data_IF_070209895392
#
_entry.id   IF_070209895392
#
_cell.length_a   1.000
_cell.length_b   1.000
_cell.length_c   1.000
_cell.angle_alpha   90.00
_cell.angle_beta   90.00
_cell.angle_gamma   90.00
#
_symmetry.space_group_name_H-M   'P 1'
#
loop_
_entity.id
_entity.type
_entity.pdbx_description
1 polymer ?
#
# COMPACT_ATOMS: atom_id res chain seq x y z
N UNK A 1 22.40 -0.17 10.62
CA UNK A 1 21.91 -1.67 11.29
C UNK A 1 22.52 -2.76 10.08
N UNK A 2 22.83 -3.59 10.24
CA UNK A 2 23.34 -4.59 8.99
C UNK A 2 22.40 -5.47 9.05
N UNK A 3 21.33 -6.04 8.05
CA UNK A 3 20.83 -7.16 7.62
C UNK A 3 21.24 -7.96 6.93
N UNK A 4 21.22 -9.69 7.07
CA UNK A 4 21.70 -10.33 6.04
C UNK A 4 20.94 -10.06 4.95
N UNK A 5 21.24 -10.07 3.97
CA UNK A 5 20.73 -10.09 2.25
C UNK A 5 20.78 -11.62 1.69
N UNK A 6 19.69 -12.20 1.34
CA UNK A 6 19.69 -13.60 0.37
C UNK A 6 19.51 -12.80 -0.74
N UNK A 7 20.28 -13.01 -2.01
CA UNK A 7 19.71 -12.73 -3.41
C UNK A 7 20.02 -13.86 -3.75
N UNK A 8 18.18 -14.23 -4.31
CA UNK A 8 17.67 -15.65 -5.26
C UNK A 8 18.40 -15.38 -6.41
N UNK A 9 18.37 -16.69 -7.79
CA UNK A 9 18.63 -16.44 -8.73
C UNK A 9 17.27 -16.02 -9.31
N UNK A 10 17.77 -14.79 -10.65
CA UNK A 10 17.29 -13.92 -11.00
C UNK A 10 16.55 -12.74 -10.16
N UNK A 11 17.52 -12.29 -9.43
CA UNK A 11 17.61 -11.19 -8.56
C UNK A 11 16.66 -10.78 -7.35
N UNK A 12 15.96 -11.66 -7.07
CA UNK A 12 14.82 -10.96 -5.92
C UNK A 12 15.96 -11.00 -4.44
N UNK A 13 15.65 -9.85 -3.90
CA UNK A 13 16.41 -9.24 -2.22
C UNK A 13 15.10 -10.00 -1.65
N UNK A 14 15.68 -10.98 -0.62
CA UNK A 14 14.86 -10.88 0.93
C UNK A 14 15.97 -10.63 1.97
N UNK A 15 15.21 -10.35 3.03
CA UNK A 15 15.48 -9.88 4.60
C UNK A 15 14.69 -10.66 5.43
N UNK A 16 15.38 -10.89 6.43
CA UNK A 16 14.17 -11.32 7.85
C UNK A 16 13.88 -10.64 8.53
N UNK A 17 12.56 -10.42 8.65
CA UNK A 17 11.55 -9.58 9.83
C UNK A 17 10.22 -10.61 10.15
N UNK A 18 10.02 -10.10 11.06
CA UNK A 18 8.61 -10.90 12.03
C UNK A 18 7.66 -9.75 12.13
N UNK A 19 6.64 -10.60 11.38
CA UNK A 19 4.95 -10.39 11.31
C UNK A 19 3.93 -11.31 11.75
N UNK A 20 2.95 -10.90 12.71
CA UNK A 20 2.18 -11.42 13.38
C UNK A 20 3.02 -12.50 14.39
N UNK A 21 3.59 -12.19 15.09
CA UNK A 21 4.91 -13.15 15.83
C UNK A 21 5.31 -14.22 14.93
N UNK A 22 5.38 -14.30 14.02
CA UNK A 22 6.00 -15.08 12.82
C UNK A 22 7.12 -14.76 12.50
N UNK A 23 8.68 -14.59 12.48
CA UNK A 23 10.12 -14.68 11.72
C UNK A 23 9.89 -15.58 10.42
N UNK A 24 10.68 -14.16 9.18
CA UNK A 24 10.67 -15.51 8.26
C UNK A 24 11.22 -14.34 6.82
N UNK A 25 11.65 -15.19 5.77
CA UNK A 25 11.90 -14.02 4.69
C UNK A 25 10.79 -13.67 4.24
N UNK A 26 11.23 -11.71 3.71
CA UNK A 26 10.03 -10.99 3.11
C UNK A 26 11.15 -10.64 1.65
N UNK A 27 10.24 -10.47 0.71
CA UNK A 27 11.23 -9.33 -0.39
C UNK A 27 11.15 -8.00 -0.11
N UNK A 28 12.61 -7.63 -0.42
CA UNK A 28 12.78 -6.12 -0.69
C UNK A 28 12.08 -5.54 -1.83
N UNK A 29 11.00 -4.47 -1.90
CA UNK A 29 10.61 -4.06 -3.12
C UNK A 29 10.33 -2.74 -2.84
N UNK A 30 11.45 -1.94 -3.40
CA UNK A 30 11.52 -0.32 -3.23
C UNK A 30 10.28 0.22 -4.84
N UNK A 31 9.53 -0.65 -5.30
CA UNK A 31 8.62 -0.22 -6.19
C UNK A 31 7.02 -0.46 -5.52
N UNK A 32 6.99 -1.05 -4.66
CA UNK A 32 5.88 -1.37 -3.51
C UNK A 32 5.50 -0.04 -3.13
N UNK A 33 4.33 0.52 -2.94
CA UNK A 33 3.83 1.54 -2.38
C UNK A 33 3.11 1.53 -0.51
N UNK A 34 3.17 0.08 -0.57
CA UNK A 34 2.65 -0.26 1.00
C UNK A 34 3.76 -0.24 1.74
N UNK A 35 3.39 -0.89 2.93
CA UNK A 35 4.52 -0.74 4.00
C UNK A 35 4.93 -2.80 4.03
N UNK A 36 4.23 -3.32 3.64
CA UNK A 36 3.88 -5.05 3.85
C UNK A 36 2.95 -5.69 3.28
N UNK A 37 3.42 -6.57 2.32
CA UNK A 37 2.69 -7.45 2.13
C UNK A 37 2.76 -8.80 2.55
N UNK A 38 1.40 -9.43 3.19
CA UNK A 38 1.96 -10.71 3.52
C UNK A 38 0.99 -11.63 2.10
N UNK A 39 1.73 -12.61 1.65
CA UNK A 39 1.55 -13.64 0.74
C UNK A 39 0.27 -14.94 1.57
N UNK A 40 -0.47 -15.50 0.27
CA UNK A 40 -2.02 -15.58 0.41
C UNK A 40 -1.86 -17.03 1.11
N UNK A 41 -0.60 -17.97 0.97
CA UNK A 41 -0.20 -19.23 1.82
C UNK A 41 -0.42 -18.76 3.38
N UNK A 42 0.53 -17.62 3.58
CA UNK A 42 1.06 -17.16 4.93
C UNK A 42 -0.69 -16.67 5.70
N UNK A 43 -1.26 -15.49 5.06
CA UNK A 43 -2.24 -15.31 5.80
C UNK A 43 -3.58 -16.14 5.68
N UNK A 44 -3.77 -17.40 4.94
CA UNK A 44 -4.56 -18.21 4.98
C UNK A 44 -4.09 -19.41 6.65
N UNK A 45 -2.82 -19.83 6.20
CA UNK A 45 -1.93 -20.97 7.33
C UNK A 45 -1.81 -19.82 8.91
N UNK A 46 -1.80 -18.99 9.01
CA UNK A 46 -2.01 -17.96 10.63
C UNK A 46 -3.52 -17.81 10.63
N UNK A 47 -4.40 -17.86 9.57
CA UNK A 47 -5.85 -17.29 10.18
C UNK A 47 -6.22 -15.71 10.12
N UNK A 48 -5.03 -14.89 9.46
CA UNK A 48 -4.87 -13.07 9.99
C UNK A 48 -5.88 -12.62 9.26
N UNK A 49 -6.72 -13.64 8.34
CA UNK A 49 -7.94 -12.38 8.22
C UNK A 49 -8.83 -12.10 9.02
N UNK A 50 -9.23 -13.48 10.32
CA UNK A 50 -9.98 -12.88 11.51
C UNK A 50 -9.32 -12.58 12.84
N UNK A 51 -7.90 -13.03 12.45
CA UNK A 51 -7.22 -12.46 13.95
C UNK A 51 -6.93 -10.90 13.56
N UNK A 52 -6.60 -10.13 12.28
CA UNK A 52 -6.73 -8.59 12.14
C UNK A 52 -7.96 -7.82 11.82
N UNK A 53 -8.43 -7.27 12.92
CA UNK A 53 -9.82 -6.95 12.42
C UNK A 53 -9.43 -5.50 12.94
N UNK A 54 -10.12 -4.16 12.68
CA UNK A 54 -10.97 -4.08 11.55
C UNK A 54 -10.03 -4.18 10.21
N UNK A 55 -10.57 -4.58 9.58
CA UNK A 55 -9.71 -4.58 7.72
C UNK A 55 -10.70 -4.49 6.39
N UNK A 56 -9.93 -3.45 5.55
CA UNK A 56 -10.67 -3.32 4.36
C UNK A 56 -10.68 -3.96 3.55
N UNK A 57 -11.06 -4.28 2.44
CA UNK A 57 -11.74 -4.98 1.06
C UNK A 57 -10.95 -3.80 -0.14
N UNK A 58 -9.81 -3.75 -0.62
CA UNK A 58 -9.78 -2.56 -1.41
C UNK A 58 -8.35 -3.25 -2.79
N UNK A 59 -8.84 -2.88 -4.11
CA UNK A 59 -7.44 -2.87 -4.67
C UNK A 59 -6.15 -2.42 -4.57
N UNK A 60 -5.09 -2.71 -4.11
CA UNK A 60 -4.21 -2.49 -3.22
C UNK A 60 -2.85 -2.18 -4.57
N UNK A 61 -2.93 -2.81 -6.00
CA UNK A 61 -1.60 -2.24 -6.65
C UNK A 61 -2.31 -2.70 -8.07
N UNK A 62 -1.40 -2.30 -9.12
CA UNK A 62 -2.09 -1.66 -10.67
C UNK A 62 -0.53 -2.00 -10.80
N UNK A 63 -0.61 -3.17 -11.73
CA UNK A 63 0.91 -3.23 -12.91
C UNK A 63 0.42 -3.92 -13.87
N UNK A 64 1.43 -4.30 -14.66
CA UNK A 64 1.51 -4.61 -16.06
C UNK A 64 0.28 -5.79 -16.14
N UNK A 65 0.60 -7.01 -15.34
CA UNK A 65 0.24 -8.11 -14.64
C UNK A 65 -1.14 -7.96 -13.91
N UNK A 66 -1.82 -7.22 -14.24
CA UNK A 66 -3.36 -6.93 -13.71
C UNK A 66 -2.97 -6.39 -12.74
N UNK A 67 -4.14 -5.96 -11.34
CA UNK A 67 -4.71 -5.40 -10.33
C UNK A 67 -4.51 -6.80 -9.44
N UNK A 68 -3.72 -6.40 -8.11
CA UNK A 68 -3.68 -7.44 -6.95
C UNK A 68 -4.75 -6.08 -5.77
N UNK A 69 -5.33 -7.57 -5.29
CA UNK A 69 -6.22 -7.18 -3.93
C UNK A 69 -5.99 -7.66 -2.91
N UNK A 70 -6.33 -7.47 -1.60
CA UNK A 70 -5.91 -7.43 -0.32
C UNK A 70 -7.11 -7.52 0.57
N UNK A 71 -6.85 -8.02 1.69
CA UNK A 71 -7.42 -7.22 2.94
C UNK A 71 -6.73 -6.48 3.54
N UNK A 72 -7.03 -5.30 3.96
CA UNK A 72 -5.65 -4.33 4.27
C UNK A 72 -6.40 -4.26 5.64
N UNK A 73 -5.34 -4.48 6.69
CA UNK A 73 -5.71 -4.36 7.90
C UNK A 73 -4.45 -3.55 8.74
N UNK A 74 -4.33 -3.68 10.16
CA UNK A 74 -2.89 -3.52 10.61
C UNK A 74 -2.03 -4.55 11.26
N UNK A 75 -0.97 -4.66 11.45
CA UNK A 75 -0.16 -5.68 12.30
C UNK A 75 -0.06 -4.88 13.49
N UNK A 76 -0.32 -5.40 14.67
CA UNK A 76 -0.08 -4.53 15.98
C UNK A 76 1.48 -4.33 16.17
N UNK A 77 2.37 -5.20 15.47
CA UNK A 77 3.54 -4.78 15.69
C UNK A 77 4.15 -5.38 14.14
N UNK A 78 5.19 -4.99 13.80
CA UNK A 78 6.31 -5.49 12.68
C UNK A 78 7.68 -5.30 13.41
N UNK A 79 8.02 -6.35 13.42
CA UNK A 79 9.61 -6.16 13.51
C UNK A 79 10.81 -6.45 12.44
N UNK A 80 11.82 -5.54 12.65
CA UNK A 80 12.77 -5.80 11.58
C UNK A 80 14.31 -5.01 11.93
N UNK A 81 15.38 -6.37 12.12
CA UNK A 81 16.13 -5.70 12.98
C UNK A 81 16.13 -5.50 14.61
N UNK A 82 16.53 -4.62 15.28
CA UNK A 82 16.44 -4.01 16.57
C UNK A 82 15.01 -3.18 16.74
N UNK A 83 14.31 -3.17 15.77
CA UNK A 83 13.39 -2.32 15.57
C UNK A 83 12.15 -2.74 15.84
N UNK A 84 11.33 -2.64 16.48
CA UNK A 84 9.78 -2.62 16.58
C UNK A 84 8.72 -1.68 16.02
N UNK A 85 8.15 -1.67 14.91
CA UNK A 85 7.46 -0.78 14.34
C UNK A 85 5.75 -1.23 14.93
N UNK A 86 5.35 -0.25 15.37
CA UNK A 86 3.71 -0.39 15.85
C UNK A 86 2.74 0.09 14.49
N UNK A 87 1.09 -0.90 14.84
CA UNK A 87 0.58 -0.67 14.35
C UNK A 87 0.70 -0.52 12.27
N UNK A 88 1.48 -1.23 11.87
CA UNK A 88 2.13 -1.19 10.33
C UNK A 88 1.03 -1.64 9.51
N UNK A 89 0.64 -0.45 8.61
CA UNK A 89 -0.81 -1.35 7.56
C UNK A 89 -0.36 -2.52 6.87
N UNK A 90 -0.89 -3.54 6.96
CA UNK A 90 -0.22 -4.81 6.35
C UNK A 90 -1.82 -4.95 5.15
N UNK A 91 -1.14 -5.94 4.11
CA UNK A 91 -1.65 -5.83 2.85
C UNK A 91 -1.60 -7.56 3.16
N UNK A 92 -3.21 -8.03 3.06
CA UNK A 92 -3.39 -9.94 2.96
C UNK A 92 -3.63 -10.05 1.89
N UNK A 93 -2.74 -10.68 1.24
CA UNK A 93 -2.81 -11.04 -0.33
C UNK A 93 -3.88 -12.04 -0.36
N UNK A 94 -4.66 -11.81 -1.66
CA UNK A 94 -5.71 -12.52 -1.97
C UNK A 94 -5.26 -13.18 -3.47
N UNK A 95 -4.10 -12.38 -3.80
CA UNK A 95 -3.84 -13.50 -5.22
C UNK A 95 -4.06 -15.10 -5.09
N UNK A 96 -4.38 -15.67 -6.03
CA UNK A 96 -4.35 -17.12 -6.16
C UNK A 96 -3.58 -17.67 -7.23
N UNK A 97 -2.53 -16.76 -7.50
CA UNK A 97 -0.98 -16.91 -8.52
C UNK A 97 -0.19 -15.83 -8.67
N UNK A 98 0.64 -16.03 -9.04
CA UNK A 98 1.82 -15.29 -9.53
C UNK A 98 2.95 -15.28 -7.72
N UNK A 99 3.57 -14.23 -7.32
CA UNK A 99 4.41 -14.42 -6.55
C UNK A 99 3.34 -14.24 -5.05
N UNK A 100 2.73 -13.40 -4.98
CA UNK A 100 1.47 -12.78 -3.61
C UNK A 100 0.76 -14.09 -3.22
N UNK A 101 0.63 -15.02 -4.82
CA UNK A 101 -0.04 -16.12 -4.06
C UNK A 101 0.73 -17.87 -3.76
N UNK A 102 2.46 -17.40 -3.82
CA UNK A 102 3.20 -18.42 -3.98
C UNK A 102 3.27 -18.55 -2.02
N UNK A 103 3.86 -19.80 -2.23
CA UNK A 103 4.55 -19.90 -0.63
C UNK A 103 6.50 -19.80 -0.52
N UNK A 104 6.50 -19.31 -1.39
CA UNK A 104 8.34 -19.00 -1.54
C UNK A 104 8.74 -18.62 -0.20
N UNK A 105 8.14 -17.47 0.06
CA UNK A 105 8.32 -16.92 1.62
C UNK A 105 7.15 -16.00 2.31
N UNK A 106 7.27 -15.18 3.31
CA UNK A 106 6.49 -14.73 4.00
C UNK A 106 5.39 -13.16 3.42
N UNK A 107 6.19 -12.97 2.47
CA UNK A 107 5.42 -11.51 2.19
C UNK A 107 6.49 -10.62 0.96
N UNK A 108 6.22 -9.23 1.30
CA UNK A 108 6.63 -8.11 0.73
C UNK A 108 6.74 -6.69 1.41
N UNK A 109 8.06 -6.09 1.60
CA UNK A 109 8.05 -5.38 2.36
C UNK A 109 8.42 -3.82 1.42
N UNK A 110 7.37 -2.95 1.16
CA UNK A 110 6.93 -2.13 -0.17
C UNK A 110 7.87 -0.21 1.15
N UNK A 111 8.12 0.68 -0.24
CA UNK A 111 8.44 2.07 0.33
C UNK A 111 8.11 2.97 1.67
N UNK A 112 6.61 2.27 1.94
CA UNK A 112 5.54 3.25 2.89
C UNK A 112 6.91 2.74 4.44
N UNK A 113 7.33 1.31 4.40
CA UNK A 113 8.69 0.76 5.26
C UNK A 113 9.86 1.31 5.16
N UNK A 114 10.32 1.48 3.85
CA UNK A 114 11.36 1.34 3.29
C UNK A 114 11.67 3.12 3.33
N UNK A 115 10.88 4.17 3.25
CA UNK A 115 10.88 5.66 3.95
C UNK A 115 11.15 5.61 5.39
N UNK A 116 11.35 4.91 6.37
CA UNK A 116 11.67 4.81 7.68
C UNK A 116 13.39 5.24 7.81
N UNK A 117 13.74 4.28 6.79
CA UNK A 117 15.36 4.24 6.93
C UNK A 117 16.05 4.83 5.38
N UNK A 118 17.19 5.11 5.37
CA UNK A 118 18.32 5.49 4.48
C UNK A 118 19.12 4.34 4.69
N UNK A 119 18.40 3.61 3.34
CA UNK A 119 18.81 2.47 2.71
C UNK A 119 19.92 2.33 1.81
N UNK A 120 20.82 1.36 2.33
CA UNK A 120 22.21 0.88 0.99
C UNK A 120 21.74 -0.69 1.18
N UNK A 121 21.80 -0.94 -0.22
CA UNK A 121 21.80 -2.60 -0.49
C UNK A 121 23.18 -2.77 -1.02
N UNK A 122 23.75 -3.94 -0.18
CA UNK A 122 25.17 -4.72 -1.20
C UNK A 122 24.48 -5.63 -1.59
N UNK A 123 24.31 -5.93 -2.64
CA UNK A 123 24.01 -7.32 -3.30
C UNK A 123 25.45 -8.05 -3.52
N UNK A 124 25.96 -7.74 -3.45
CA UNK A 124 27.36 -8.90 -4.01
C UNK A 124 27.90 -9.11 -2.62
N UNK A 125 28.08 -8.43 -1.65
CA UNK A 125 28.21 -9.18 -0.33
C UNK A 125 27.51 -9.28 0.82
N UNK A 126 25.74 -9.47 0.05
CA UNK A 126 25.10 -10.21 0.82
C UNK A 126 24.05 -9.45 2.52
N UNK A 127 24.62 -8.26 1.86
CA UNK A 127 24.12 -7.27 3.37
C UNK A 127 23.10 -6.04 2.71
N UNK A 128 22.53 -5.90 3.79
CA UNK A 128 21.40 -4.43 3.82
C UNK A 128 21.49 -4.03 5.19
N UNK A 129 21.82 -2.25 4.91
CA UNK A 129 21.89 -1.64 5.57
C UNK A 129 20.95 -0.53 6.06
N UNK A 130 20.19 -0.27 7.40
CA UNK A 130 19.28 0.23 7.50
C UNK A 130 19.98 1.20 8.42
N UNK A 131 19.62 2.71 8.20
CA UNK A 131 19.49 3.63 9.02
C UNK A 131 19.00 4.09 9.21
N UNK A 132 18.05 4.67 10.41
CA UNK A 132 16.88 5.35 11.00
C UNK A 132 17.07 6.68 10.62
N UNK A 133 15.64 6.89 9.33
CA UNK A 133 15.48 8.65 9.57
C UNK A 133 14.54 9.27 10.55
N UNK A 134 14.05 10.10 10.69
CA UNK A 134 13.52 11.31 11.05
C UNK A 134 11.93 10.42 11.11
N UNK A 135 11.75 9.91 9.92
CA UNK A 135 10.38 9.63 9.92
C UNK A 135 10.32 7.56 10.56
N UNK A 136 11.59 7.42 11.30
CA UNK A 136 10.93 6.33 11.76
C UNK A 136 9.95 6.39 12.90
N UNK A 137 9.85 7.18 13.57
CA UNK A 137 8.85 7.73 14.64
C UNK A 137 7.42 8.12 13.99
N UNK A 138 7.70 8.63 13.08
CA UNK A 138 6.29 8.52 12.09
C UNK A 138 4.95 7.68 12.20
N UNK A 139 3.84 7.87 12.90
CA UNK A 139 2.51 6.85 12.47
C UNK A 139 2.77 6.26 11.18
N UNK A 140 1.95 5.25 10.90
CA UNK A 140 1.99 4.71 9.14
C UNK A 140 0.56 5.42 9.29
N UNK A 141 0.40 5.73 7.87
CA UNK A 141 -0.49 6.08 7.03
C UNK A 141 -1.29 4.99 6.69
N UNK A 142 -2.71 4.60 6.73
CA UNK A 142 -3.55 3.15 6.22
C UNK A 142 -4.00 4.10 5.24
N UNK A 143 -4.85 2.75 4.36
CA UNK A 143 -6.11 3.84 3.48
C UNK A 143 -7.32 4.73 3.98
N UNK A 144 -7.08 5.72 3.44
CA UNK A 144 -8.43 6.94 4.12
C UNK A 144 -9.20 6.83 3.08
N UNK A 145 -8.88 7.66 1.89
CA UNK A 145 -10.35 7.81 0.85
C UNK A 145 -10.87 6.83 0.37
N UNK A 146 -10.73 5.54 0.22
CA UNK A 146 -11.10 4.24 -0.03
C UNK A 146 -11.24 4.32 -1.42
N UNK A 147 -10.29 5.56 -2.16
CA UNK A 147 -10.29 5.54 -3.52
C UNK A 147 -9.00 5.37 -4.15
N UNK A 148 -9.52 4.22 -4.82
CA UNK A 148 -8.22 4.24 -5.73
C UNK A 148 -8.27 4.65 -7.04
N UNK A 149 -7.58 5.09 -8.02
CA UNK A 149 -7.38 6.02 -9.68
C UNK A 149 -5.98 5.93 -9.83
N UNK A 150 -5.98 5.46 -11.53
CA UNK A 150 -4.85 5.49 -12.20
C UNK A 150 -4.91 6.07 -13.22
N UNK A 151 -3.84 6.79 -13.69
CA UNK A 151 -3.41 7.08 -14.90
C UNK A 151 -3.77 6.35 -16.12
N UNK A 152 -4.14 6.24 -17.05
CA UNK A 152 -4.54 5.93 -18.34
C UNK A 152 -3.75 5.84 -19.37
N UNK A 153 -3.17 6.92 -19.40
CA UNK A 153 -2.34 7.46 -20.73
C UNK A 153 -2.52 8.48 -20.74
N UNK A 154 -3.98 9.08 -20.74
CA UNK A 154 -5.04 10.33 -21.11
C UNK A 154 -5.29 11.00 -19.71
N UNK A 155 -5.68 10.51 -18.93
CA UNK A 155 -6.14 10.93 -17.46
C UNK A 155 -6.21 10.14 -16.03
N UNK A 156 -6.68 10.14 -15.11
CA UNK A 156 -6.66 8.79 -14.36
C UNK A 156 -7.75 8.69 -14.19
N UNK A 157 -8.24 7.21 -14.38
CA UNK A 157 -9.50 6.78 -14.01
C UNK A 157 -9.47 6.36 -12.81
N UNK A 158 -10.95 6.53 -12.46
CA UNK A 158 -11.56 5.64 -10.89
C UNK A 158 -11.40 4.50 -11.00
N UNK A 159 -10.48 3.61 -10.56
CA UNK A 159 -10.75 1.78 -10.70
C UNK A 159 -11.63 1.13 -9.80
N UNK A 160 -11.28 1.87 -8.60
CA UNK A 160 -12.18 0.95 -7.29
C UNK A 160 -12.37 2.05 -6.29
N UNK A 161 -13.38 1.85 -5.86
CA UNK A 161 -13.92 2.86 -4.64
C UNK A 161 -14.52 1.72 -3.30
N UNK A 162 -14.25 2.05 -2.44
CA UNK A 162 -14.34 0.97 -0.94
C UNK A 162 -15.84 1.27 -0.71
N UNK A 163 -16.90 0.52 -0.63
CA UNK A 163 -18.01 0.70 -0.05
C UNK A 163 -18.07 1.02 1.36
N UNK A 164 -18.63 2.08 1.49
CA UNK A 164 -18.87 3.05 3.05
C UNK A 164 -17.53 3.89 3.46
N UNK A 165 -16.88 3.92 2.39
CA UNK A 165 -15.55 5.04 2.31
C UNK A 165 -15.71 6.08 2.31
N UNK A 166 -14.86 7.36 2.41
CA UNK A 166 -15.20 8.57 2.17
C UNK A 166 -15.87 9.11 0.93
N UNK A 167 -14.88 8.12 -0.12
CA UNK A 167 -15.22 8.38 -0.99
C UNK A 167 -16.44 8.24 -1.73
N UNK A 168 -17.15 6.59 -1.00
CA UNK A 168 -18.34 6.49 -1.60
C UNK A 168 -19.01 7.20 -0.91
N UNK A 169 -19.09 7.76 0.11
CA UNK A 169 -20.45 8.13 0.72
C UNK A 169 -20.00 9.98 0.03
N UNK A 170 -19.14 11.09 -1.09
CA UNK A 170 -19.09 11.53 -1.47
C UNK A 170 -19.58 11.50 -2.69
N UNK A 171 -19.89 10.29 -3.11
CA UNK A 171 -20.74 9.79 -4.21
C UNK A 171 -19.84 9.64 -5.26
N UNK A 172 -18.58 9.29 -5.17
CA UNK A 172 -17.58 8.85 -6.23
C UNK A 172 -18.12 7.65 -6.97
N UNK A 173 -17.75 7.30 -8.26
CA UNK A 173 -17.89 6.14 -9.03
C UNK A 173 -16.89 5.55 -9.60
N UNK A 174 -16.87 4.20 -9.49
CA UNK A 174 -16.15 3.34 -10.77
C UNK A 174 -16.04 3.38 -11.92
N UNK A 175 -14.92 3.73 -12.65
CA UNK A 175 -15.35 4.36 -13.85
C UNK A 175 -15.30 5.66 -14.71
N UNK A 176 -15.32 6.55 -13.46
CA UNK A 176 -15.81 8.51 -13.83
C UNK A 176 -13.69 8.44 -13.57
N UNK A 177 -13.59 9.33 -14.05
CA UNK A 177 -12.22 10.49 -14.34
C UNK A 177 -11.97 11.30 -13.41
N UNK A 178 -11.06 11.21 -12.70
CA UNK A 178 -10.51 12.15 -11.81
C UNK A 178 -9.89 13.70 -12.45
N UNK A 179 -10.50 14.11 -12.46
CA UNK A 179 -9.51 15.60 -13.25
C UNK A 179 -8.44 16.38 -12.36
N UNK A 180 -9.70 16.69 -11.57
CA UNK A 180 -8.67 17.70 -10.40
C UNK A 180 -8.66 17.30 -9.12
N UNK A 181 -7.86 17.50 -7.89
CA UNK A 181 -8.03 17.23 -6.75
C UNK A 181 -7.82 18.98 -6.22
N UNK A 182 -8.40 19.04 -4.84
CA UNK A 182 -8.04 20.81 -4.55
C UNK A 182 -7.99 21.94 -5.87
N UNK A 183 -8.62 21.79 -6.76
CA UNK A 183 -8.84 23.09 -7.81
C UNK A 183 -7.46 22.89 -8.93
N UNK A 184 -6.81 21.57 -8.46
CA UNK A 184 -5.52 21.55 -9.04
C UNK A 184 -5.67 20.37 -10.06
N UNK A 185 -5.18 20.86 -11.91
CA UNK A 185 -5.82 19.76 -12.66
C UNK A 185 -4.60 18.40 -12.48
N UNK A 186 -4.99 17.73 -12.38
CA UNK A 186 -3.87 15.83 -12.69
C UNK A 186 -3.15 15.88 -14.03
N UNK A 187 -2.23 15.63 -13.62
CA UNK A 187 -1.20 15.18 -15.19
C UNK A 187 -0.67 13.55 -14.86
N UNK A 188 0.05 13.79 -15.95
CA UNK A 188 0.62 11.98 -16.15
C UNK A 188 1.49 11.70 -14.90
N UNK A 189 2.49 13.02 -14.09
CA UNK A 189 3.41 12.93 -13.21
C UNK A 189 2.95 12.94 -11.80
N UNK A 190 1.50 12.85 -11.58
CA UNK A 190 1.08 13.57 -10.05
C UNK A 190 0.47 12.22 -9.36
N UNK A 191 0.76 11.05 -10.07
CA UNK A 191 0.47 9.39 -9.32
C UNK A 191 0.67 9.54 -7.92
N UNK A 192 2.29 10.13 -7.11
CA UNK A 192 2.59 10.18 -6.39
C UNK A 192 1.99 11.02 -5.43
N UNK A 193 1.51 12.37 -5.85
CA UNK A 193 1.06 13.48 -4.98
C UNK A 193 -0.22 13.13 -4.80
N UNK A 194 -1.10 12.57 -5.94
CA UNK A 194 -2.84 11.63 -5.92
C UNK A 194 -2.99 10.81 -4.54
N UNK A 195 -1.64 9.72 -4.64
CA UNK A 195 -1.86 9.05 -3.27
C UNK A 195 -1.43 9.97 -1.69
N UNK A 196 -0.91 10.77 -1.49
CA UNK A 196 -0.48 11.69 -0.67
C UNK A 196 -1.99 12.24 -0.90
N UNK A 197 -2.37 13.06 -1.59
CA UNK A 197 -3.80 13.80 -1.03
C UNK A 197 -4.89 13.03 -0.60
N UNK A 198 -4.92 11.37 -1.35
CA UNK A 198 -5.68 10.76 -0.80
C UNK A 198 -5.48 10.13 0.32
N UNK A 199 -4.45 9.64 0.93
CA UNK A 199 -4.06 9.23 2.35
C UNK A 199 -3.59 10.78 3.50
N UNK A 200 -4.05 11.79 3.28
CA UNK A 200 -3.69 12.63 4.37
C UNK A 200 -4.25 12.88 5.81
N UNK A 201 -4.51 13.37 6.51
CA UNK A 201 -4.78 13.21 8.04
C UNK A 201 -6.31 13.51 7.54
N UNK A 202 -6.78 12.32 8.83
CA UNK A 202 -8.17 12.43 8.80
C UNK A 202 -8.66 14.00 9.54
N UNK A 203 -10.02 13.77 9.01
CA UNK A 203 -11.00 14.87 9.27
C UNK A 203 -10.32 16.23 7.53
N UNK A 204 -9.22 15.81 7.04
CA UNK A 204 -9.00 16.86 5.90
C UNK A 204 -10.69 16.39 4.56
N UNK A 205 -11.01 17.21 4.37
CA UNK A 205 -11.40 17.85 3.38
C UNK A 205 -11.12 17.72 2.09
N UNK A 206 -11.21 17.07 1.10
CA UNK A 206 -10.37 16.60 -0.08
C UNK A 206 -11.72 16.69 -1.31
N UNK A 207 -11.43 17.87 -2.44
CA UNK A 207 -12.14 18.36 -3.27
C UNK A 207 -12.12 17.45 -4.50
N UNK A 208 -12.76 16.94 -5.25
CA UNK A 208 -12.14 16.04 -6.50
C UNK A 208 -13.37 16.67 -7.70
N UNK A 209 -12.89 16.78 -8.70
CA UNK A 209 -13.70 16.82 -9.74
C UNK A 209 -12.90 16.16 -10.89
N UNK A 210 -14.77 15.36 -11.21
CA UNK A 210 -14.82 14.08 -11.64
C UNK A 210 -15.73 14.50 -13.09
N UNK A 211 -15.33 13.08 -13.78
CA UNK A 211 -16.38 13.17 -14.89
C UNK A 211 -16.89 12.02 -15.21
N UNK A 212 -18.15 11.83 -15.31
CA UNK A 212 -18.74 10.84 -15.13
C UNK A 212 -18.61 10.03 -17.16
N UNK A 213 -19.67 8.85 -17.38
CA UNK A 213 -19.88 8.77 -18.70
C UNK A 213 -20.58 9.34 -19.47
N UNK A 214 -21.55 10.32 -18.85
CA UNK A 214 -22.57 11.49 -19.96
C UNK A 214 -21.23 12.73 -20.50
N UNK A 215 -20.27 12.68 -20.40
CA UNK A 215 -19.37 13.53 -19.99
C UNK A 215 -19.78 14.93 -19.17
N UNK A 216 -20.45 15.22 -18.32
CA UNK A 216 -21.19 15.85 -17.42
C UNK A 216 -19.82 15.83 -16.05
N UNK A 217 -19.42 17.04 -16.16
CA UNK A 217 -18.28 17.46 -14.44
C UNK A 217 -19.32 17.49 -13.51
N UNK A 218 -18.44 17.15 -12.44
CA UNK A 218 -18.85 17.64 -10.77
C UNK A 218 -17.81 17.40 -9.97
N UNK A 219 -18.09 18.35 -8.80
CA UNK A 219 -16.99 18.25 -7.99
C UNK A 219 -17.93 17.97 -6.96
N UNK A 220 -17.07 16.97 -6.20
CA UNK A 220 -17.56 16.16 -4.99
C UNK A 220 -16.51 16.44 -4.23
N UNK A 221 -17.08 16.59 -2.60
CA UNK A 221 -15.71 16.90 -1.67
C UNK A 221 -16.10 15.48 -0.51
N UNK A 222 -15.07 15.01 -0.21
CA UNK A 222 -14.71 13.90 0.80
C UNK A 222 -14.24 14.11 1.76
N UNK A 223 -14.54 13.67 3.02
CA UNK A 223 -14.01 13.99 3.86
C UNK A 223 -12.80 12.50 4.84
N UNK A 224 -11.56 12.58 5.03
CA UNK A 224 -10.87 11.67 5.11
C UNK A 224 -11.06 11.37 6.57
N UNK A 225 -10.72 9.39 6.58
CA UNK A 225 -11.14 8.85 7.92
C UNK A 225 -10.08 7.22 8.00
N UNK A 226 -9.52 7.13 9.19
CA UNK A 226 -8.83 5.65 8.68
C UNK A 226 -10.03 4.86 8.56
N UNK A 227 -9.89 3.95 7.81
CA UNK A 227 -10.22 2.77 7.14
C UNK A 227 -10.32 1.58 8.42
N UNK A 228 -8.68 1.73 8.99
CA UNK A 228 -8.46 0.22 9.75
C UNK A 228 -7.37 0.78 10.75
#
# INVERSE_FOLDING_TARGET
>A
MLLPLRVLPGGKMLVQATAAGQAGWFSVDTGDAGAVTLFRPVVERLGLRAALQPSVRMLTGVSVGGTTWADVARLPTFDIGPWQLPRVPVHLSLATGGLFGSDAWMGNLGGELWQRFAVTIDAAGGAMYLEPQAALAEPFAGPRSGLVARWTGERFDVLDVVGGSPADEAGVRRGESLLAVQGRELAATDAIWLRTQLAGEPGTSVALRLRGASAQERVVTMVLRELV
#
